data_IF_634532133078
#
_entry.id   IF_634532133078
#
_cell.length_a   1.000
_cell.length_b   1.000
_cell.length_c   1.000
_cell.angle_alpha   90.00
_cell.angle_beta   90.00
_cell.angle_gamma   90.00
#
_symmetry.space_group_name_H-M   'P 1'
#
loop_
_entity.id
_entity.type
_entity.pdbx_description
1 polymer ?
#
# COMPACT_ATOMS: atom_id res chain seq x y z
N UNK A 1 -37.06 -7.14 15.82
CA UNK A 1 -36.37 -7.67 14.59
C UNK A 1 -34.49 -7.21 14.50
N UNK A 2 -33.33 -8.00 14.30
CA UNK A 2 -32.67 -7.78 15.19
C UNK A 2 -31.50 -8.09 14.33
N UNK A 3 -30.76 -7.35 14.54
CA UNK A 3 -28.96 -7.23 13.80
C UNK A 3 -29.02 -6.82 12.14
N UNK A 4 -28.48 -5.28 12.33
CA UNK A 4 -28.25 -5.32 10.86
C UNK A 4 -26.82 -6.00 10.39
N UNK A 5 -27.01 -6.53 9.26
CA UNK A 5 -25.69 -7.38 8.42
C UNK A 5 -24.78 -6.54 8.01
N UNK A 6 -23.13 -6.28 8.34
CA UNK A 6 -22.82 -5.56 7.32
C UNK A 6 -21.87 -3.75 7.88
N UNK A 7 -21.42 -3.75 9.13
CA UNK A 7 -20.86 -2.60 9.03
C UNK A 7 -19.17 -3.49 8.68
N UNK A 8 -19.18 -3.17 7.18
CA UNK A 8 -18.23 -3.43 6.30
C UNK A 8 -17.05 -1.86 6.64
N UNK A 9 -15.80 -2.32 8.06
CA UNK A 9 -14.95 -1.27 8.64
C UNK A 9 -14.55 -0.51 7.35
N UNK A 10 -14.09 -1.31 6.27
CA UNK A 10 -13.53 -0.61 5.32
C UNK A 10 -13.84 0.55 4.49
N UNK A 11 -15.19 1.10 4.87
CA UNK A 11 -15.61 2.20 3.84
C UNK A 11 -15.26 3.86 4.36
N UNK A 12 -13.81 3.69 3.28
CA UNK A 12 -13.21 5.30 3.92
C UNK A 12 -13.88 6.26 3.50
N UNK A 13 -14.60 6.99 3.55
CA UNK A 13 -15.37 8.11 3.57
C UNK A 13 -14.10 9.38 3.25
N UNK A 14 -13.74 9.64 2.17
CA UNK A 14 -13.16 11.05 1.81
C UNK A 14 -13.74 12.07 0.87
N UNK A 15 -14.04 12.87 2.06
CA UNK A 15 -14.45 14.55 1.37
C UNK A 15 -13.56 15.04 0.76
N UNK A 16 -14.01 15.87 -0.45
CA UNK A 16 -12.97 16.59 -1.47
C UNK A 16 -11.82 16.86 -0.58
N UNK A 17 -12.14 18.18 0.56
CA UNK A 17 -10.67 18.61 0.97
C UNK A 17 -9.85 17.42 1.59
N UNK A 18 -9.77 16.32 2.39
CA UNK A 18 -9.18 15.23 2.31
C UNK A 18 -8.70 14.36 1.36
N UNK A 19 -9.61 14.10 0.33
CA UNK A 19 -8.78 13.39 -0.65
C UNK A 19 -7.82 14.63 -1.88
N UNK A 20 -8.09 15.62 -1.88
CA UNK A 20 -6.95 16.63 -2.40
C UNK A 20 -6.02 16.81 -1.51
N UNK A 21 -5.58 16.71 -0.02
CA UNK A 21 -4.69 16.29 0.81
C UNK A 21 -3.86 15.08 -0.11
N UNK A 22 -4.44 13.97 0.37
CA UNK A 22 -4.33 12.23 -0.07
C UNK A 22 -3.56 12.80 -1.42
N UNK A 23 -4.05 13.42 -2.20
CA UNK A 23 -3.77 13.69 -3.74
C UNK A 23 -2.42 14.31 -4.03
N UNK A 24 -1.96 15.19 -3.08
CA UNK A 24 -1.08 16.41 -3.22
C UNK A 24 0.33 15.33 -2.69
N UNK A 25 -0.34 14.12 -0.88
CA UNK A 25 0.68 13.90 -0.55
C UNK A 25 1.04 12.64 -1.42
N UNK A 26 0.34 11.82 -2.49
CA UNK A 26 0.60 10.92 -2.86
C UNK A 26 1.48 10.62 -4.58
N UNK A 27 1.62 12.89 -4.68
CA UNK A 27 2.40 13.23 -5.54
C UNK A 27 3.52 13.63 -5.16
N UNK A 28 3.65 14.11 -4.21
CA UNK A 28 5.11 14.32 -3.44
C UNK A 28 5.99 13.26 -2.94
N UNK A 29 5.15 11.90 -2.51
CA UNK A 29 5.70 10.81 -1.98
C UNK A 29 6.20 9.61 -3.31
N UNK A 30 5.11 9.98 -4.89
CA UNK A 30 5.89 9.71 -6.48
C UNK A 30 7.23 9.81 -6.47
N UNK A 31 7.06 11.38 -6.17
CA UNK A 31 8.36 11.77 -6.57
C UNK A 31 9.34 11.57 -5.98
N UNK A 32 9.31 12.15 -4.38
CA UNK A 32 10.72 11.65 -3.61
C UNK A 32 11.31 10.05 -3.87
N UNK A 33 10.33 9.06 -3.96
CA UNK A 33 10.76 7.48 -4.57
C UNK A 33 11.01 7.72 -5.66
N UNK A 34 10.91 8.64 -6.98
CA UNK A 34 11.60 8.29 -8.71
C UNK A 34 10.52 7.12 -8.81
N UNK A 35 9.41 7.21 -8.45
CA UNK A 35 8.49 5.43 -9.24
C UNK A 35 7.77 6.58 -10.20
N UNK A 36 7.30 5.48 -11.39
CA UNK A 36 6.58 6.06 -12.45
C UNK A 36 4.73 5.96 -11.61
N UNK A 37 4.55 5.22 -11.15
CA UNK A 37 3.28 4.33 -10.67
C UNK A 37 2.78 4.23 -9.07
N UNK A 38 2.06 4.86 -8.11
CA UNK A 38 1.98 4.97 -7.05
C UNK A 38 0.41 4.68 -6.65
N UNK A 39 0.10 3.63 -6.43
CA UNK A 39 -1.28 2.88 -5.69
C UNK A 39 -1.32 3.13 -3.74
N UNK A 40 -2.13 3.48 -3.48
CA UNK A 40 -3.01 4.04 -1.95
C UNK A 40 -4.22 2.38 -2.31
N UNK A 41 -3.58 1.47 -1.68
CA UNK A 41 -4.79 0.21 -1.54
C UNK A 41 -5.22 0.43 -0.03
N UNK A 42 -6.31 -0.07 0.36
CA UNK A 42 -6.86 -0.80 1.49
C UNK A 42 -6.38 -1.99 1.58
N UNK A 43 -6.83 -2.70 2.52
CA UNK A 43 -5.94 -4.28 3.15
C UNK A 43 -6.84 -5.34 2.28
N UNK A 44 -8.06 -5.04 1.68
CA UNK A 44 -8.94 -5.85 1.17
C UNK A 44 -8.61 -5.80 -0.70
N UNK A 45 -7.76 -5.08 -0.76
CA UNK A 45 -7.33 -4.21 -2.66
C UNK A 45 -8.19 -3.64 -2.95
N UNK A 46 -8.86 -3.08 -2.52
CA UNK A 46 -9.51 -1.92 -2.94
C UNK A 46 -8.55 -0.37 -2.80
N UNK A 47 -8.69 0.28 -4.30
CA UNK A 47 -7.88 1.25 -4.42
C UNK A 47 -8.65 2.64 -4.02
N UNK A 48 -7.73 3.06 -3.20
CA UNK A 48 -8.28 4.09 -2.30
C UNK A 48 -7.62 5.74 -3.82
N UNK A 49 -6.81 5.53 -3.55
CA UNK A 49 -5.90 6.84 -4.80
C UNK A 49 -5.01 6.34 -5.42
N UNK A 50 -4.50 6.94 -6.92
CA UNK A 50 -3.69 6.69 -7.13
C UNK A 50 -3.12 7.65 -8.06
N UNK A 51 -0.93 8.00 -8.51
CA UNK A 51 -0.76 8.90 -9.47
C UNK A 51 0.30 8.41 -9.92
N UNK A 52 0.03 8.67 -11.66
CA UNK A 52 1.09 7.81 -12.78
C UNK A 52 0.61 7.76 -13.81
N UNK A 53 1.03 7.31 -14.42
CA UNK A 53 0.79 6.74 -15.78
C UNK A 53 -0.20 5.42 -15.32
N UNK A 54 -1.41 5.17 -16.22
CA UNK A 54 -1.86 3.48 -15.22
C UNK A 54 -3.14 3.24 -16.69
N UNK A 55 -2.35 3.80 -18.10
CA UNK A 55 -3.14 3.29 -19.29
C UNK A 55 -3.05 1.99 -19.89
N UNK A 56 -2.01 1.51 -19.66
CA UNK A 56 -1.56 0.30 -19.93
C UNK A 56 -1.87 -0.92 -18.63
N UNK A 57 -2.34 -0.72 -17.41
CA UNK A 57 -2.01 -1.48 -16.60
C UNK A 57 -3.66 -1.83 -15.73
N UNK A 58 -3.56 -3.09 -15.89
CA UNK A 58 -5.34 -3.17 -14.84
C UNK A 58 -4.61 -2.91 -13.06
N UNK A 59 -5.17 -1.84 -12.52
CA UNK A 59 -4.85 -1.54 -11.66
C UNK A 59 -5.74 -2.11 -10.42
N UNK A 60 -6.76 -2.78 -11.47
CA UNK A 60 -8.04 -3.07 -9.70
C UNK A 60 -7.08 -4.67 -10.17
N UNK A 61 -6.73 -5.32 -10.91
CA UNK A 61 -5.87 -7.07 -11.05
C UNK A 61 -4.66 -6.49 -9.60
N UNK A 62 -3.68 -5.44 -10.06
CA UNK A 62 -2.32 -5.05 -9.51
C UNK A 62 -3.04 -5.01 -8.29
N UNK A 63 -4.00 -4.44 -7.87
CA UNK A 63 -5.25 -4.06 -6.49
C UNK A 63 -4.85 -5.53 -5.57
N UNK A 64 -5.75 -6.17 -6.12
CA UNK A 64 -5.54 -7.45 -6.04
C UNK A 64 -4.71 -8.43 -5.69
N UNK A 65 -4.12 -8.25 -6.55
CA UNK A 65 -3.07 -9.06 -6.42
C UNK A 65 -2.29 -8.58 -5.30
N UNK A 66 -1.64 -7.48 -4.83
CA UNK A 66 -1.19 -6.99 -3.73
C UNK A 66 -1.21 -7.21 -2.35
N UNK A 67 -2.91 -6.99 -2.40
CA UNK A 67 -3.65 -7.92 -1.03
C UNK A 67 -3.48 -8.62 -1.08
N UNK A 68 -3.43 -9.88 -1.83
CA UNK A 68 -3.49 -11.50 -2.00
C UNK A 68 -1.40 -11.61 -1.66
N UNK A 69 -0.47 -10.83 -2.16
CA UNK A 69 0.69 -10.78 -1.72
C UNK A 69 0.50 -10.16 -0.10
N UNK A 70 0.22 -9.50 0.34
CA UNK A 70 -0.22 -8.90 1.74
C UNK A 70 -0.34 -9.97 2.45
N UNK A 71 -1.81 -10.66 2.72
CA UNK A 71 -1.99 -11.78 3.34
C UNK A 71 -0.83 -12.96 3.51
N UNK A 72 -0.73 -13.18 2.39
CA UNK A 72 0.52 -14.57 2.11
C UNK A 72 2.04 -13.97 2.81
N UNK A 73 2.03 -12.69 3.31
CA UNK A 73 3.35 -12.17 3.69
C UNK A 73 3.17 -12.40 5.40
N UNK A 74 2.03 -11.53 5.76
CA UNK A 74 1.28 -11.70 7.10
C UNK A 74 1.38 -13.03 7.91
N UNK A 75 1.24 -14.10 6.62
CA UNK A 75 0.95 -15.88 7.16
C UNK A 75 2.65 -15.81 7.14
N UNK A 76 3.45 -15.24 6.49
CA UNK A 76 4.97 -15.79 7.00
C UNK A 76 5.74 -15.59 7.90
N UNK A 77 5.15 -13.93 8.08
CA UNK A 77 5.67 -13.22 8.82
C UNK A 77 5.69 -13.55 10.47
N UNK A 78 3.94 -14.15 10.68
CA UNK A 78 3.55 -15.22 11.75
C UNK A 78 4.40 -16.57 11.77
N UNK A 79 4.59 -17.29 10.94
CA UNK A 79 5.42 -18.20 10.99
C UNK A 79 7.10 -18.12 11.29
N UNK A 80 7.35 -17.13 10.81
CA UNK A 80 8.99 -16.41 11.02
C UNK A 80 9.01 -15.57 12.81
N UNK A 81 7.75 -15.48 13.37
CA UNK A 81 7.98 -14.79 14.74
C UNK A 81 8.04 -13.23 14.47
N UNK A 82 7.61 -12.55 13.17
CA UNK A 82 7.59 -11.42 12.76
C UNK A 82 6.43 -10.59 13.02
N UNK A 83 6.18 -9.34 13.48
CA UNK A 83 4.74 -8.99 13.72
C UNK A 83 4.26 -8.57 12.31
N UNK A 84 5.46 -8.30 10.80
CA UNK A 84 4.89 -7.76 9.81
C UNK A 84 6.44 -7.34 9.11
N UNK A 85 5.87 -7.56 7.96
CA UNK A 85 7.35 -6.71 7.22
C UNK A 85 7.30 -5.73 6.53
N UNK A 86 7.86 -4.49 7.16
CA UNK A 86 7.50 -3.48 6.66
C UNK A 86 7.47 -2.74 5.29
N UNK A 87 8.29 -3.45 4.74
CA UNK A 87 8.43 -2.83 3.17
C UNK A 87 8.86 -4.15 2.16
N UNK A 88 8.47 -4.50 0.95
CA UNK A 88 8.90 -5.31 0.35
C UNK A 88 9.38 -4.73 -0.86
N UNK A 89 9.86 -5.65 -1.72
CA UNK A 89 10.75 -5.16 -2.94
C UNK A 89 10.92 -6.21 -4.07
N UNK A 90 10.40 -6.23 -4.82
CA UNK A 90 10.26 -7.38 -5.92
C UNK A 90 10.76 -7.23 -7.13
N UNK A 91 11.49 -7.40 -7.55
CA UNK A 91 12.65 -7.27 -8.66
C UNK A 91 12.60 -7.73 -9.81
N UNK A 92 11.92 -7.06 -11.03
CA UNK A 92 12.08 -7.66 -11.75
C UNK A 92 12.83 -7.10 -13.04
N UNK A 93 12.85 -7.88 -14.35
CA UNK A 93 14.01 -7.79 -15.52
C UNK A 93 13.44 -6.09 -16.24
N UNK A 94 12.51 -5.56 -16.04
CA UNK A 94 12.51 -4.40 -16.78
C UNK A 94 11.76 -3.12 -15.57
N UNK A 95 10.58 -4.20 -14.47
CA UNK A 95 10.12 -3.05 -13.64
C UNK A 95 10.12 -3.92 -12.06
N UNK A 96 10.50 -2.78 -11.18
CA UNK A 96 9.92 -3.32 -10.13
C UNK A 96 9.37 -2.83 -8.97
N UNK A 97 8.72 -3.46 -8.27
CA UNK A 97 7.59 -3.39 -6.78
C UNK A 97 8.55 -2.84 -6.14
N UNK A 98 7.79 -1.76 -5.08
CA UNK A 98 7.76 -1.39 -3.22
C UNK A 98 6.75 -1.74 -3.08
N UNK A 99 6.58 -2.35 -1.94
CA UNK A 99 5.09 -2.08 -1.00
C UNK A 99 6.11 -1.69 0.12
N UNK A 100 5.18 -0.64 0.47
CA UNK A 100 5.32 -0.49 2.31
C UNK A 100 3.94 -0.12 2.94
N UNK A 101 3.67 -0.74 4.00
CA UNK A 101 3.06 -0.99 4.86
C UNK A 101 2.51 0.48 5.72
N UNK A 102 1.27 0.87 5.64
CA UNK A 102 1.28 2.31 6.46
C UNK A 102 0.79 1.69 7.70
N UNK A 103 1.36 1.19 8.59
CA UNK A 103 0.86 1.14 10.04
C UNK A 103 0.61 2.80 10.93
N UNK A 104 -0.22 2.62 11.59
CA UNK A 104 -0.20 4.00 12.54
C UNK A 104 0.16 3.94 13.73
N UNK A 105 1.70 3.54 14.09
CA UNK A 105 2.74 3.59 14.99
C UNK A 105 3.67 3.70 14.37
N UNK A 106 4.06 4.78 13.91
CA UNK A 106 5.55 4.80 13.23
C UNK A 106 5.61 6.78 12.74
N UNK A 107 5.88 7.68 13.62
CA UNK A 107 6.48 8.98 13.38
C UNK A 107 7.67 7.93 12.20
N UNK A 108 7.83 8.15 10.89
CA UNK A 108 8.91 8.52 10.26
C UNK A 108 10.43 9.11 11.21
N UNK A 109 11.01 7.98 11.45
CA UNK A 109 12.67 8.71 12.41
C UNK A 109 13.37 7.64 11.35
N UNK A 110 14.14 8.22 10.84
CA UNK A 110 15.35 7.23 10.31
C UNK A 110 15.83 6.12 9.37
N UNK A 111 16.00 6.56 7.75
CA UNK A 111 16.64 6.01 7.07
C UNK A 111 18.31 5.53 7.76
N UNK A 112 18.42 4.42 8.25
CA UNK A 112 20.29 4.50 7.92
C UNK A 112 19.82 3.05 7.54
N UNK A 113 20.21 2.88 6.13
CA UNK A 113 20.60 1.45 5.59
C UNK A 113 21.74 1.40 5.95
N UNK A 114 22.42 0.48 7.20
CA UNK A 114 23.89 0.07 7.42
C UNK A 114 23.45 -1.06 7.09
N UNK A 115 24.76 -2.00 6.25
CA UNK A 115 24.57 -2.91 5.52
C UNK A 115 24.18 -4.26 5.83
N UNK A 116 23.93 -5.17 4.43
CA UNK A 116 23.79 -6.51 4.26
C UNK A 116 25.47 -7.05 3.91
N UNK A 117 26.30 -7.52 4.68
CA UNK A 117 27.51 -8.19 3.72
C UNK A 117 27.43 -8.72 2.55
#
# INVERSE_FOLDING_TARGET
MGIDPFMNASNIVLYEAEYQRLKSILIKTQRELGIDLILLIDRDGHQIASEGPAQDIDLTALSSLAAANLAATDGLARLVGEPEFSILYHQGKHRNIRRKGLTGAGTAQGEAYDGIP
#
